data_IF_955390472708
#
_entry.id   IF_955390472708
#
_cell.length_a   1.000
_cell.length_b   1.000
_cell.length_c   1.000
_cell.angle_alpha   90.00
_cell.angle_beta   90.00
_cell.angle_gamma   90.00
#
_symmetry.space_group_name_H-M   'P 1'
#
loop_
_entity.id
_entity.type
_entity.pdbx_description
1 polymer ?
#
# COMPACT_ATOMS: atom_id res chain seq x y z
N UNK A 1 14.36 -10.71 -39.06
CA UNK A 1 14.33 -9.40 -38.68
C UNK A 1 14.33 -9.26 -36.94
N UNK A 2 15.27 -8.58 -36.57
CA UNK A 2 15.36 -8.90 -34.58
C UNK A 2 13.91 -7.93 -34.20
N UNK A 3 13.25 -8.34 -33.33
CA UNK A 3 12.28 -8.08 -32.89
C UNK A 3 12.53 -6.67 -31.93
N UNK A 4 12.27 -5.20 -32.07
CA UNK A 4 12.14 -4.66 -31.42
C UNK A 4 11.00 -4.19 -30.59
N UNK A 5 10.85 -4.05 -28.95
CA UNK A 5 9.57 -3.78 -27.96
C UNK A 5 10.25 -2.33 -27.43
N UNK A 6 9.52 -1.45 -28.01
CA UNK A 6 9.45 0.20 -27.99
C UNK A 6 9.29 0.25 -26.03
N UNK A 7 10.70 1.26 -25.64
CA UNK A 7 10.08 1.35 -24.15
C UNK A 7 8.90 1.66 -23.64
N UNK A 8 8.24 3.05 -24.42
CA UNK A 8 7.54 4.09 -23.88
C UNK A 8 6.16 2.88 -23.97
N UNK A 9 5.92 1.67 -25.18
CA UNK A 9 5.01 1.00 -25.04
C UNK A 9 5.04 0.07 -24.06
N UNK A 10 6.18 -0.43 -23.44
CA UNK A 10 6.02 -1.31 -22.28
C UNK A 10 5.74 -0.74 -20.99
N UNK A 11 6.23 0.82 -21.25
CA UNK A 11 5.43 1.31 -19.89
C UNK A 11 4.47 1.44 -20.02
N UNK A 12 3.60 1.66 -20.63
CA UNK A 12 1.93 1.87 -21.55
C UNK A 12 1.84 0.64 -20.68
N UNK A 13 1.78 -0.56 -21.04
CA UNK A 13 1.35 -1.82 -20.91
C UNK A 13 1.52 -2.08 -19.86
N UNK A 14 2.54 -1.76 -18.98
CA UNK A 14 2.49 -1.97 -17.49
C UNK A 14 1.47 -1.51 -16.34
N UNK A 15 1.15 0.00 -16.88
CA UNK A 15 0.24 1.10 -17.35
C UNK A 15 -1.43 0.73 -16.84
N UNK A 16 -1.46 -0.01 -17.87
CA UNK A 16 -2.91 -0.81 -18.29
C UNK A 16 -2.95 -1.77 -17.21
N UNK A 17 -1.84 -2.63 -16.88
CA UNK A 17 -2.24 -3.78 -16.67
C UNK A 17 -2.21 -3.43 -14.56
N UNK A 18 -1.35 -2.52 -14.35
CA UNK A 18 -2.09 -2.02 -12.92
C UNK A 18 -2.90 -1.26 -12.41
N UNK A 19 -3.29 -0.09 -13.35
CA UNK A 19 -4.59 0.38 -13.47
C UNK A 19 -5.95 -0.34 -13.46
N UNK A 20 -5.59 -1.13 -13.91
CA UNK A 20 -6.74 -2.54 -14.25
C UNK A 20 -8.01 -1.82 -15.87
N UNK A 21 -7.25 -0.61 -16.69
CA UNK A 21 -8.00 -0.03 -17.64
C UNK A 21 -7.33 1.06 -18.20
N UNK A 22 -7.71 1.17 -19.34
CA UNK A 22 -7.01 2.10 -20.41
C UNK A 22 -7.12 3.34 -20.08
N UNK A 23 -8.09 3.79 -19.01
CA UNK A 23 -8.34 5.07 -18.82
C UNK A 23 -7.82 5.77 -17.81
N UNK A 24 -7.51 4.92 -16.63
CA UNK A 24 -6.03 4.99 -15.24
C UNK A 24 -4.89 5.28 -16.06
N UNK A 25 -4.50 4.08 -16.92
CA UNK A 25 -3.47 4.16 -17.49
C UNK A 25 -2.88 5.50 -18.16
N UNK A 26 -4.28 5.91 -19.08
CA UNK A 26 -3.75 7.37 -19.45
C UNK A 26 -3.15 8.42 -19.06
N UNK A 27 -4.26 8.44 -17.36
CA UNK A 27 -3.61 9.84 -16.86
C UNK A 27 -2.15 9.27 -16.04
N UNK A 28 -1.98 7.86 -15.87
CA UNK A 28 -0.30 7.40 -15.47
C UNK A 28 0.60 7.99 -16.51
N UNK A 29 0.34 7.87 -17.12
CA UNK A 29 1.90 8.20 -18.81
C UNK A 29 1.85 9.26 -19.35
N UNK A 30 0.58 10.21 -19.18
CA UNK A 30 0.15 11.54 -19.50
C UNK A 30 -0.38 11.60 -21.15
N UNK A 31 -0.91 10.41 -21.45
CA UNK A 31 -1.48 10.04 -22.57
C UNK A 31 -2.98 9.82 -23.14
N UNK A 32 -3.59 10.36 -23.98
CA UNK A 32 -4.73 10.14 -24.45
C UNK A 32 -5.42 8.22 -24.70
N UNK A 33 -6.12 8.29 -23.91
CA UNK A 33 -6.68 6.71 -23.95
C UNK A 33 -6.92 5.83 -25.32
N UNK A 34 -7.02 6.88 -26.31
CA UNK A 34 -6.98 6.26 -27.61
C UNK A 34 -5.25 6.04 -27.98
N UNK A 35 -4.40 6.52 -27.69
CA UNK A 35 -3.30 6.30 -27.88
C UNK A 35 -2.86 5.39 -27.39
N UNK A 36 -3.04 4.98 -26.12
CA UNK A 36 -3.11 4.33 -25.14
C UNK A 36 -3.27 2.38 -25.89
N UNK A 37 -4.62 2.95 -26.09
CA UNK A 37 -5.32 1.40 -27.04
C UNK A 37 -4.56 1.14 -28.24
N UNK A 38 -3.75 2.18 -28.71
CA UNK A 38 -3.00 2.09 -30.13
C UNK A 38 -1.60 1.33 -30.04
N UNK A 39 -1.40 1.75 -28.87
CA UNK A 39 0.40 0.96 -28.39
C UNK A 39 -0.20 0.26 -27.73
N UNK A 40 -1.21 -0.58 -27.32
CA UNK A 40 -1.40 -1.83 -26.97
C UNK A 40 -1.59 -2.53 -27.80
N UNK A 41 -2.53 -2.62 -29.03
CA UNK A 41 -2.52 -2.54 -30.37
C UNK A 41 -1.07 -3.55 -31.34
N UNK A 42 -0.32 -1.74 -31.06
CA UNK A 42 1.08 -2.18 -32.04
C UNK A 42 1.49 -3.47 -31.15
N UNK A 43 1.52 -3.18 -29.87
CA UNK A 43 2.10 -4.43 -28.78
C UNK A 43 1.84 -5.85 -28.84
N UNK A 44 0.56 -6.12 -29.32
CA UNK A 44 0.19 -7.35 -29.72
C UNK A 44 0.96 -7.58 -31.58
N UNK A 45 0.37 -6.34 -32.08
CA UNK A 45 0.77 -6.72 -33.58
C UNK A 45 2.23 -7.25 -33.74
N UNK A 46 3.25 -6.85 -32.11
CA UNK A 46 4.82 -6.67 -32.95
C UNK A 46 4.79 -8.48 -32.16
N UNK A 47 3.94 -9.07 -31.30
CA UNK A 47 4.49 -10.00 -30.22
C UNK A 47 3.45 -11.02 -31.18
N UNK A 48 2.74 -10.47 -32.10
CA UNK A 48 1.88 -11.75 -32.51
C UNK A 48 0.67 -12.49 -32.21
N UNK A 49 0.54 -12.08 -30.85
CA UNK A 49 -0.26 -12.82 -29.80
C UNK A 49 -1.14 -11.48 -29.54
N UNK A 50 -2.44 -11.96 -28.71
CA UNK A 50 -3.37 -11.06 -27.67
C UNK A 50 -2.20 -10.78 -26.44
N UNK A 51 -2.33 -9.67 -26.00
CA UNK A 51 -1.81 -9.89 -24.32
C UNK A 51 -3.57 -9.42 -23.51
N UNK A 52 -4.58 -8.89 -23.74
CA UNK A 52 -5.67 -8.75 -23.12
C UNK A 52 -6.68 -9.49 -23.72
N UNK A 53 -7.76 -10.10 -22.76
CA UNK A 53 -8.90 -10.62 -22.85
C UNK A 53 -10.09 -9.37 -22.46
N UNK A 54 -11.31 -9.86 -23.11
CA UNK A 54 -12.23 -8.54 -22.58
C UNK A 54 -13.45 -9.52 -21.67
N UNK A 55 -13.26 -9.73 -20.29
CA UNK A 55 -14.27 -10.49 -19.63
C UNK A 55 -15.24 -9.41 -18.96
N UNK A 56 -16.69 -9.59 -19.90
CA UNK A 56 -17.47 -8.35 -19.94
C UNK A 56 -17.01 -6.94 -19.54
N UNK A 57 -17.25 -5.90 -18.72
CA UNK A 57 -16.54 -4.56 -18.34
C UNK A 57 -15.16 -4.52 -18.10
N UNK A 58 -14.40 -5.64 -17.73
CA UNK A 58 -13.30 -6.10 -17.48
C UNK A 58 -11.78 -6.31 -18.77
N UNK A 59 -10.73 -5.39 -18.73
CA UNK A 59 -9.84 -5.99 -19.11
C UNK A 59 -8.60 -6.99 -18.49
N UNK A 60 -8.56 -8.21 -18.90
CA UNK A 60 -7.52 -9.03 -18.51
C UNK A 60 -6.67 -9.62 -19.27
N UNK A 61 -5.43 -9.86 -18.71
CA UNK A 61 -4.03 -10.39 -19.13
C UNK A 61 -5.01 -11.70 -19.79
N UNK A 62 -4.41 -12.40 -20.65
CA UNK A 62 -3.87 -13.61 -21.15
C UNK A 62 -2.88 -14.08 -20.73
N UNK A 63 -2.64 -15.50 -20.98
CA UNK A 63 -0.92 -16.28 -20.12
C UNK A 63 -0.23 -15.84 -21.00
N UNK A 64 0.23 -15.41 -22.13
CA UNK A 64 0.90 -14.58 -22.77
C UNK A 64 0.98 -13.47 -22.53
N UNK A 65 0.24 -12.70 -22.06
CA UNK A 65 0.34 -11.12 -21.35
C UNK A 65 1.05 -11.13 -20.10
N UNK A 66 0.73 -11.90 -19.19
CA UNK A 66 1.12 -12.62 -17.96
C UNK A 66 2.85 -12.52 -18.32
N UNK A 67 2.75 -13.40 -19.31
CA UNK A 67 4.15 -13.52 -19.65
C UNK A 67 5.35 -12.52 -19.81
N UNK A 68 4.32 -11.96 -20.85
CA UNK A 68 5.26 -10.44 -20.97
C UNK A 68 4.92 -9.40 -20.13
N UNK A 69 4.42 -9.73 -19.04
CA UNK A 69 4.68 -8.39 -18.30
C UNK A 69 5.66 -8.71 -17.05
N UNK A 70 5.96 -9.92 -16.99
CA UNK A 70 7.12 -10.24 -16.00
C UNK A 70 8.27 -9.69 -16.51
N UNK A 71 8.75 -10.07 -18.37
CA UNK A 71 9.84 -9.47 -18.82
C UNK A 71 9.85 -8.02 -19.38
N UNK A 72 8.92 -7.68 -19.45
CA UNK A 72 8.33 -6.16 -19.69
C UNK A 72 9.10 -5.15 -18.63
N UNK A 73 8.67 -5.30 -17.00
CA UNK A 73 8.96 -4.82 -16.06
C UNK A 73 10.89 -5.14 -15.88
N UNK A 74 11.02 -6.30 -16.00
CA UNK A 74 12.45 -6.22 -16.10
C UNK A 74 13.54 -5.65 -17.11
N UNK A 75 13.21 -5.42 -18.31
CA UNK A 75 13.11 -4.68 -19.41
C UNK A 75 13.46 -3.02 -18.72
N UNK A 76 12.17 -2.96 -18.42
CA UNK A 76 11.76 -1.08 -18.00
C UNK A 76 13.09 -1.10 -16.67
N UNK A 77 12.71 -1.96 -15.14
CA UNK A 77 14.21 -1.66 -14.56
C UNK A 77 15.27 -1.50 -14.89
N UNK A 78 15.67 -2.34 -16.43
CA UNK A 78 16.79 -2.26 -16.67
C UNK A 78 17.24 -0.61 -17.19
N UNK A 79 16.40 -0.45 -17.95
CA UNK A 79 16.12 0.82 -18.74
C UNK A 79 15.97 2.03 -17.71
N UNK A 80 15.69 2.05 -16.58
CA UNK A 80 15.59 3.13 -15.45
C UNK A 80 16.83 2.79 -14.56
N UNK A 81 17.37 1.86 -14.51
CA UNK A 81 18.91 1.68 -13.90
C UNK A 81 20.22 2.82 -14.90
N UNK A 82 19.74 2.39 -16.23
CA UNK A 82 20.48 2.97 -17.06
C UNK A 82 20.74 4.17 -16.88
N UNK A 83 19.30 5.06 -16.56
CA UNK A 83 19.50 6.82 -17.10
C UNK A 83 19.65 6.97 -15.43
N UNK A 84 19.51 6.17 -14.34
CA UNK A 84 19.89 6.95 -12.94
C UNK A 84 21.11 6.79 -12.87
N UNK A 85 21.70 5.74 -13.43
CA UNK A 85 23.43 5.54 -13.50
C UNK A 85 23.99 6.63 -14.50
N UNK A 86 23.40 7.16 -15.35
CA UNK A 86 24.04 8.47 -16.57
C UNK A 86 23.44 9.24 -15.76
N UNK A 87 22.69 9.85 -14.97
CA UNK A 87 22.00 10.74 -14.49
C UNK A 87 22.46 11.32 -13.51
N UNK A 88 23.28 10.47 -12.58
CA UNK A 88 23.91 10.45 -11.03
C UNK A 88 22.66 10.00 -10.08
N UNK A 89 21.52 10.02 -11.09
CA UNK A 89 20.84 9.84 -9.36
C UNK A 89 20.94 8.26 -9.03
N UNK A 90 21.86 7.53 -9.60
CA UNK A 90 22.05 5.78 -8.93
C UNK A 90 22.30 6.32 -7.27
N UNK A 91 21.41 5.52 -6.77
CA UNK A 91 21.76 5.39 -5.02
C UNK A 91 22.90 4.80 -4.90
N UNK A 92 23.84 5.52 -4.35
CA UNK A 92 24.65 5.35 -3.56
C UNK A 92 24.55 6.00 -2.49
N UNK A 93 23.92 4.36 -1.78
CA UNK A 93 23.88 4.94 -0.11
C UNK A 93 22.56 3.64 0.26
N UNK A 94 22.33 3.89 2.03
CA UNK A 94 21.22 3.62 2.49
C UNK A 94 20.10 4.59 2.28
N UNK A 95 18.69 3.45 2.18
CA UNK A 95 17.77 4.77 1.78
C UNK A 95 17.08 3.86 3.26
N UNK A 96 16.47 5.00 4.29
CA UNK A 96 15.97 4.40 5.45
C UNK A 96 14.62 5.19 5.30
N UNK A 97 13.71 3.91 5.83
CA UNK A 97 12.32 4.27 5.58
C UNK A 97 11.63 3.57 7.27
N UNK A 98 10.63 4.76 7.18
CA UNK A 98 9.52 4.26 8.50
C UNK A 98 8.28 4.09 8.35
N UNK A 99 7.61 2.73 8.57
CA UNK A 99 6.20 2.64 8.22
C UNK A 99 5.44 2.25 9.82
N UNK A 100 4.35 2.09 10.00
CA UNK A 100 3.21 1.73 11.08
C UNK A 100 2.80 0.36 10.25
N UNK A 101 2.94 -0.62 11.74
CA UNK A 101 3.10 -2.15 11.26
C UNK A 101 2.00 -2.73 10.15
N UNK A 102 0.93 -1.91 10.27
CA UNK A 102 -0.16 -2.22 9.36
C UNK A 102 0.37 -1.99 7.78
N UNK A 103 1.26 -1.07 7.60
CA UNK A 103 1.75 -0.86 6.06
C UNK A 103 3.15 -2.03 5.66
N UNK A 104 3.56 -2.37 6.72
CA UNK A 104 4.66 -3.08 6.85
C UNK A 104 4.37 -4.73 6.24
N UNK A 105 2.96 -5.27 7.20
CA UNK A 105 2.98 -6.31 6.36
C UNK A 105 2.35 -6.14 5.03
N UNK A 106 1.28 -4.67 4.28
CA UNK A 106 0.76 -5.04 3.25
C UNK A 106 1.29 -4.27 2.21
N UNK A 107 2.38 -3.49 2.40
CA UNK A 107 2.80 -2.83 1.14
C UNK A 107 3.90 -2.69 1.18
N UNK A 108 5.03 -3.31 2.50
CA UNK A 108 6.63 -3.41 1.88
C UNK A 108 6.75 -4.28 1.00
N UNK A 109 6.28 -5.62 0.99
CA UNK A 109 6.47 -6.73 -0.20
C UNK A 109 6.71 -5.72 -1.80
N UNK A 110 5.83 -5.31 -2.20
CA UNK A 110 5.78 -4.72 -3.46
C UNK A 110 6.92 -3.41 -3.21
N UNK A 111 6.72 -2.94 -2.47
CA UNK A 111 7.46 -1.15 -2.82
C UNK A 111 8.88 -1.98 -3.09
N UNK A 112 9.37 -3.27 -1.87
CA UNK A 112 10.66 -3.17 -1.71
C UNK A 112 11.05 -3.99 -2.97
N UNK A 113 10.43 -5.06 -3.44
CA UNK A 113 10.49 -5.62 -4.75
C UNK A 113 11.22 -4.71 -5.87
N UNK A 114 9.94 -3.68 -6.11
CA UNK A 114 10.37 -2.37 -7.23
C UNK A 114 11.90 -1.85 -6.69
N UNK A 115 11.99 -1.81 -5.75
CA UNK A 115 13.06 -0.80 -5.17
C UNK A 115 14.82 -1.28 -5.41
N UNK A 116 14.54 -3.00 -5.12
CA UNK A 116 15.70 -3.44 -5.09
C UNK A 116 15.75 -3.84 -6.78
N UNK A 117 14.86 -3.73 -7.38
CA UNK A 117 15.08 -3.92 -8.82
C UNK A 117 15.33 -2.99 -9.43
N UNK A 118 14.76 -1.66 -9.00
CA UNK A 118 15.98 -0.40 -9.89
C UNK A 118 17.55 -0.11 -8.91
N UNK A 119 17.30 -0.19 -7.70
CA UNK A 119 18.35 0.23 -7.47
C UNK A 119 18.92 -1.24 -6.36
N UNK A 120 19.37 -1.87 -7.31
CA UNK A 120 20.09 -3.22 -6.46
C UNK A 120 21.34 -3.34 -5.25
N UNK A 121 21.92 -1.90 -5.47
CA UNK A 121 23.13 -1.84 -5.00
C UNK A 121 22.58 -0.64 -3.79
N UNK A 122 21.63 -0.71 -3.72
CA UNK A 122 20.93 0.44 -2.39
C UNK A 122 20.80 -0.67 -1.09
N UNK A 123 21.28 0.32 -0.05
CA UNK A 123 21.09 -0.31 0.93
C UNK A 123 19.53 0.22 1.72
N UNK A 124 18.80 -0.87 2.12
CA UNK A 124 17.32 -0.14 2.51
C UNK A 124 17.41 -0.75 3.95
N UNK A 125 16.98 0.43 4.91
CA UNK A 125 17.11 0.58 6.06
C UNK A 125 15.97 0.00 6.37
N UNK A 126 14.71 -0.46 6.96
CA UNK A 126 13.19 -0.11 7.38
C UNK A 126 13.22 -0.31 9.01
N UNK A 127 12.15 0.58 8.89
CA UNK A 127 11.65 1.42 10.78
C UNK A 127 10.45 0.57 10.83
N UNK A 128 10.07 -0.04 11.80
CA UNK A 128 8.71 -0.32 11.84
C UNK A 128 8.43 0.30 13.54
N UNK A 129 7.78 1.44 13.68
CA UNK A 129 7.20 1.89 15.22
C UNK A 129 6.01 3.02 14.67
N UNK A 130 5.09 3.41 16.17
CA UNK A 130 4.02 4.52 15.74
C UNK A 130 4.48 5.78 15.14
N UNK A 131 3.81 6.46 14.13
CA UNK A 131 4.08 7.38 13.80
C UNK A 131 4.38 8.50 14.67
N UNK A 132 4.55 9.09 15.67
CA UNK A 132 5.08 9.61 16.55
C UNK A 132 6.82 9.99 16.95
N UNK A 133 7.18 8.38 17.10
CA UNK A 133 8.09 8.20 16.73
C UNK A 133 8.51 8.21 15.27
N UNK A 134 8.22 7.75 14.26
CA UNK A 134 8.83 7.83 12.96
C UNK A 134 9.18 9.14 12.68
N UNK A 135 8.08 10.01 13.12
CA UNK A 135 8.00 11.63 12.81
C UNK A 135 10.07 12.11 13.57
N UNK A 136 9.90 11.82 14.88
CA UNK A 136 11.11 12.49 15.60
C UNK A 136 12.35 11.66 14.77
N UNK A 137 12.29 10.32 14.40
CA UNK A 137 13.37 9.95 13.17
C UNK A 137 13.36 10.44 12.20
N UNK A 138 12.87 11.03 11.27
CA UNK A 138 12.55 11.78 10.53
C UNK A 138 12.80 13.54 10.37
N UNK A 139 12.91 13.71 11.31
CA UNK A 139 12.76 15.63 12.02
C UNK A 139 14.18 15.35 12.43
N UNK A 140 14.72 14.11 13.05
CA UNK A 140 16.26 13.98 13.34
C UNK A 140 17.47 13.21 12.11
N UNK A 141 17.15 13.46 11.28
CA UNK A 141 17.63 12.84 9.60
C UNK A 141 18.32 11.72 9.73
N UNK A 142 17.51 11.07 10.74
CA UNK A 142 17.48 9.10 10.93
C UNK A 142 16.41 8.30 9.78
N UNK A 143 15.73 9.15 9.53
CA UNK A 143 14.67 8.23 8.40
C UNK A 143 14.87 9.70 7.07
N UNK A 144 14.49 8.74 6.19
CA UNK A 144 14.44 9.90 4.52
C UNK A 144 12.81 9.95 4.23
N UNK A 145 11.91 8.55 4.57
CA UNK A 145 10.52 8.78 4.39
C UNK A 145 9.74 8.16 5.49
N UNK A 146 8.58 8.85 5.74
CA UNK A 146 8.03 7.93 6.74
C UNK A 146 6.13 7.78 6.42
N UNK A 147 5.90 6.35 6.26
CA UNK A 147 4.31 6.11 6.00
C UNK A 147 4.05 5.97 7.30
N UNK A 148 3.09 6.67 7.69
CA UNK A 148 2.42 6.74 9.04
C UNK A 148 0.89 6.95 8.94
N UNK A 149 0.24 7.02 10.30
CA UNK A 149 -1.14 7.58 10.12
C UNK A 149 -1.34 8.58 11.18
N UNK A 150 -1.73 9.53 10.57
CA UNK A 150 -2.41 11.06 11.18
C UNK A 150 -4.27 11.03 11.36
N UNK A 151 -4.52 12.32 12.23
CA UNK A 151 -5.69 12.49 12.16
C UNK A 151 -6.16 13.19 10.78
N UNK A 152 -7.82 13.18 10.57
CA UNK A 152 -8.14 13.53 9.52
C UNK A 152 -8.01 14.51 9.25
N UNK A 153 -7.84 15.31 8.20
CA UNK A 153 -7.46 16.62 7.81
C UNK A 153 -5.43 17.02 7.74
N UNK A 154 -4.60 15.89 8.13
CA UNK A 154 -3.66 15.93 8.26
C UNK A 154 -3.15 16.75 6.88
N UNK A 155 -2.07 17.92 6.90
CA UNK A 155 -1.51 18.13 5.62
C UNK A 155 -0.71 17.46 4.68
N UNK A 156 -0.03 16.15 5.37
CA UNK A 156 0.75 15.17 4.61
C UNK A 156 -0.06 14.48 3.84
N UNK A 157 -2.11 14.35 3.83
CA UNK A 157 -2.58 13.03 3.66
C UNK A 157 -2.53 12.56 2.19
N UNK A 158 -2.77 11.12 2.18
CA UNK A 158 -2.37 10.75 0.91
C UNK A 158 -3.62 9.67 0.41
N UNK A 159 -4.62 9.89 2.21
CA UNK A 159 -5.46 8.81 1.55
C UNK A 159 -6.23 9.22 2.56
N UNK A 160 -7.57 8.71 2.92
CA UNK A 160 -8.44 8.68 4.27
C UNK A 160 -9.22 7.12 4.22
N UNK A 161 -8.95 6.50 5.38
CA UNK A 161 -9.76 5.21 5.26
C UNK A 161 -10.71 4.69 6.72
N UNK A 162 -12.00 4.67 6.39
CA UNK A 162 -12.79 4.62 7.62
C UNK A 162 -12.29 3.54 8.49
N UNK A 163 -12.55 3.97 9.79
CA UNK A 163 -11.75 2.33 11.08
C UNK A 163 -13.09 1.58 10.73
N UNK A 164 -13.01 0.51 11.07
CA UNK A 164 -13.65 -0.74 11.29
C UNK A 164 -13.71 -1.48 12.77
N UNK A 165 -14.86 -2.18 13.44
CA UNK A 165 -14.88 -3.42 14.47
C UNK A 165 -14.37 -4.55 13.49
N UNK A 166 -13.10 -5.45 13.52
CA UNK A 166 -13.07 -7.01 13.39
C UNK A 166 -12.76 -7.93 14.59
N UNK A 167 -13.78 -9.09 14.12
CA UNK A 167 -13.65 -10.06 15.13
C UNK A 167 -14.89 -10.94 15.38
N UNK A 168 -15.04 -11.35 16.21
CA UNK A 168 -17.03 -12.62 16.47
C UNK A 168 -17.59 -11.64 16.62
N UNK A 169 -18.62 -11.47 16.27
CA UNK A 169 -19.52 -10.61 16.17
C UNK A 169 -19.94 -11.48 17.70
N UNK A 170 -20.48 -12.80 17.88
CA UNK A 170 -20.75 -12.73 19.47
C UNK A 170 -20.10 -12.34 20.73
N UNK A 171 -18.89 -11.94 20.68
CA UNK A 171 -18.49 -11.39 21.66
C UNK A 171 -19.00 -9.63 21.93
N UNK A 172 -19.79 -8.94 20.69
CA UNK A 172 -20.31 -8.06 21.03
C UNK A 172 -21.43 -7.79 22.31
N UNK A 173 -21.97 -9.35 22.51
CA UNK A 173 -23.22 -9.45 23.45
C UNK A 173 -22.92 -9.80 24.82
N UNK A 174 -21.64 -9.38 25.49
CA UNK A 174 -20.88 -9.65 26.55
C UNK A 174 -21.34 -8.41 27.19
N UNK A 175 -21.08 -8.81 28.82
CA UNK A 175 -20.90 -7.81 29.92
C UNK A 175 -20.37 -7.01 29.50
N UNK A 176 -18.78 -6.94 29.06
CA UNK A 176 -18.15 -6.05 28.83
C UNK A 176 -17.49 -6.80 27.43
N UNK A 177 -17.17 -5.30 26.63
CA UNK A 177 -16.75 -5.82 25.00
C UNK A 177 -14.93 -6.58 25.19
N UNK A 178 -14.66 -7.54 25.03
CA UNK A 178 -13.04 -7.97 25.05
C UNK A 178 -12.73 -7.23 23.91
N UNK A 179 -11.42 -6.87 23.89
CA UNK A 179 -10.79 -5.66 23.08
C UNK A 179 -9.22 -6.56 23.37
N UNK A 180 -8.84 -6.44 22.17
CA UNK A 180 -7.36 -6.79 21.47
C UNK A 180 -6.93 -5.20 20.91
N UNK A 181 -5.48 -4.90 21.80
CA UNK A 181 -5.04 -3.30 21.49
C UNK A 181 -3.56 -3.63 21.26
N UNK A 182 -3.00 -2.75 20.21
CA UNK A 182 -1.26 -2.36 20.14
C UNK A 182 -0.97 -1.70 21.35
N UNK A 183 0.01 -1.75 22.00
CA UNK A 183 0.81 -0.98 23.17
C UNK A 183 0.87 0.54 22.17
N UNK A 184 0.80 1.47 23.12
CA UNK A 184 0.55 3.02 22.89
C UNK A 184 2.15 3.24 22.38
N UNK A 185 2.62 4.36 21.28
CA UNK A 185 1.37 5.35 20.72
C UNK A 185 0.24 4.24 19.53
N UNK A 186 -1.00 4.07 19.81
CA UNK A 186 -1.68 3.70 18.88
C UNK A 186 -2.84 4.39 18.45
N UNK A 187 -3.24 4.78 17.50
CA UNK A 187 -4.73 5.53 17.27
C UNK A 187 -5.80 4.23 17.03
N UNK A 188 -5.64 3.43 16.40
CA UNK A 188 -6.81 2.49 16.93
C UNK A 188 -7.39 1.95 17.43
N UNK A 189 -6.39 1.75 19.19
CA UNK A 189 -6.49 1.81 20.54
C UNK A 189 -7.48 3.01 21.02
N UNK A 190 -6.98 3.91 20.31
CA UNK A 190 -7.15 5.56 21.29
C UNK A 190 -8.79 5.53 20.72
N UNK A 191 -8.97 5.66 19.22
CA UNK A 191 -10.36 5.40 18.98
C UNK A 191 -11.22 4.82 19.38
N UNK A 192 -10.54 3.27 19.50
CA UNK A 192 -11.71 2.42 20.08
C UNK A 192 -12.10 2.40 21.24
N UNK A 193 -11.30 2.90 22.22
CA UNK A 193 -11.70 3.47 23.95
C UNK A 193 -12.31 4.38 24.01
N UNK A 194 -12.00 5.42 23.23
CA UNK A 194 -12.80 6.64 23.16
C UNK A 194 -14.07 6.27 22.59
N UNK A 195 -14.16 5.48 21.48
CA UNK A 195 -15.44 5.42 20.81
C UNK A 195 -16.59 4.58 21.69
N UNK A 196 -15.95 3.76 22.47
CA UNK A 196 -16.95 2.82 23.86
C UNK A 196 -17.07 3.34 25.14
N UNK A 197 -16.23 4.44 25.21
CA UNK A 197 -16.53 5.07 26.29
C UNK A 197 -17.63 6.57 25.99
N UNK A 198 -17.86 6.90 24.82
CA UNK A 198 -18.36 7.99 24.53
C UNK A 198 -19.93 7.23 24.49
N UNK A 199 -20.09 5.83 24.06
CA UNK A 199 -21.32 5.19 23.81
C UNK A 199 -21.71 4.54 25.18
N UNK A 200 -21.04 4.82 26.08
CA UNK A 200 -21.23 4.28 27.57
C UNK A 200 -21.16 2.66 27.53
N UNK A 201 -20.64 2.16 26.67
CA UNK A 201 -20.41 0.55 26.59
C UNK A 201 -19.35 0.25 27.05
N UNK A 202 -19.78 -1.21 27.89
CA UNK A 202 -18.25 -1.37 28.97
C UNK A 202 -17.53 -2.36 28.53
N UNK A 203 -16.34 -2.24 28.62
CA UNK A 203 -15.54 -2.81 27.46
C UNK A 203 -13.88 -3.45 28.76
N UNK A 204 -13.13 -4.36 27.95
CA UNK A 204 -12.19 -4.88 28.97
C UNK A 204 -11.41 -5.21 27.41
N UNK A 205 -9.85 -4.39 27.80
CA UNK A 205 -8.36 -5.27 27.11
C UNK A 205 -8.08 -6.19 28.06
N UNK A 206 -8.25 -7.22 26.60
CA UNK A 206 -7.55 -8.72 27.09
C UNK A 206 -6.76 -9.27 26.39
N UNK A 207 -6.15 -8.42 25.26
CA UNK A 207 -5.18 -8.24 24.93
C UNK A 207 -4.36 -7.12 24.72
N UNK A 208 -2.48 -6.95 24.80
CA UNK A 208 -2.19 -5.58 24.64
C UNK A 208 -1.22 -6.23 24.01
N UNK A 209 -0.40 -5.67 23.24
CA UNK A 209 0.76 -6.63 22.62
C UNK A 209 1.22 -5.37 21.86
N UNK A 210 2.93 -5.37 21.31
CA UNK A 210 3.50 -4.22 20.64
C UNK A 210 3.23 -5.30 18.92
N UNK A 211 2.89 -6.87 18.85
CA UNK A 211 2.62 -7.17 17.86
C UNK A 211 1.57 -6.93 16.91
N UNK A 212 1.42 -6.73 15.60
CA UNK A 212 0.01 -7.07 14.82
C UNK A 212 -0.01 -8.44 14.72
N UNK A 213 0.77 -8.95 14.33
CA UNK A 213 0.61 -10.78 14.32
C UNK A 213 -0.21 -11.27 15.45
N UNK A 214 0.24 -10.75 16.54
CA UNK A 214 -0.55 -11.72 18.09
C UNK A 214 -1.64 -11.19 18.14
N UNK A 215 -1.71 -9.53 17.58
CA UNK A 215 -3.19 -8.93 17.80
C UNK A 215 -4.11 -9.37 17.19
N UNK A 216 -3.61 -10.01 15.44
CA UNK A 216 -4.56 -10.69 14.77
C UNK A 216 -4.78 -12.59 15.22
N UNK A 217 -3.91 -12.87 15.83
CA UNK A 217 -3.72 -14.26 15.95
C UNK A 217 -5.23 -14.24 17.55
N UNK A 218 -5.35 -13.16 18.26
CA UNK A 218 -5.98 -13.15 19.30
C UNK A 218 -7.42 -12.89 18.76
N UNK A 219 -7.71 -11.97 17.93
CA UNK A 219 -8.57 -11.58 17.07
C UNK A 219 -9.38 -13.22 16.36
N UNK A 220 -8.35 -13.76 15.83
CA UNK A 220 -8.93 -15.11 14.70
C UNK A 220 -8.70 -16.02 15.64
N UNK A 221 -8.70 -16.08 16.62
CA UNK A 221 -8.80 -17.48 17.90
C UNK A 221 -10.04 -16.88 18.57
N UNK A 222 -11.01 -15.66 18.42
CA UNK A 222 -11.88 -15.42 18.92
C UNK A 222 -12.06 -14.72 20.53
N UNK A 223 -10.96 -14.29 20.94
CA UNK A 223 -10.62 -14.10 22.22
C UNK A 223 -10.84 -12.46 22.54
N UNK A 224 -10.67 -11.69 21.64
CA UNK A 224 -11.23 -10.74 21.18
C UNK A 224 -12.11 -9.96 19.82
N UNK A 225 -12.23 -8.85 20.11
CA UNK A 225 -12.48 -7.68 18.83
C UNK A 225 -11.38 -7.02 18.77
N UNK A 226 -11.09 -6.26 17.59
CA UNK A 226 -10.18 -5.27 17.63
C UNK A 226 -10.74 -3.71 16.77
N UNK A 227 -10.38 -2.69 16.25
CA UNK A 227 -10.44 -1.57 15.53
C UNK A 227 -9.32 -1.27 14.44
N UNK A 228 -9.72 -1.14 13.34
CA UNK A 228 -8.54 -1.42 12.15
C UNK A 228 -9.23 -0.92 11.08
N UNK A 229 -8.44 -0.76 9.69
CA UNK A 229 -8.83 -0.43 9.09
C UNK A 229 -8.66 -1.68 7.67
N UNK A 230 -9.27 -1.50 6.67
CA UNK A 230 -9.06 -2.81 5.58
C UNK A 230 -7.55 -2.81 5.44
N UNK A 231 -7.01 -2.44 5.69
CA UNK A 231 -5.43 -3.17 5.60
C UNK A 231 -5.22 -4.04 5.97
N UNK A 232 -5.83 -4.45 7.94
CA UNK A 232 -6.04 -5.39 8.41
C UNK A 232 -6.80 -6.58 7.67
N UNK A 233 -6.58 -7.03 6.64
CA UNK A 233 -7.60 -7.65 6.05
C UNK A 233 -7.41 -9.24 6.33
N UNK A 234 -8.33 -10.13 5.79
CA UNK A 234 -8.50 -11.58 6.55
C UNK A 234 -9.23 -11.52 7.56
N UNK A 235 -9.66 -10.58 8.67
CA UNK A 235 -10.58 -10.93 9.72
C UNK A 235 -11.85 -10.38 8.98
N UNK A 236 -13.01 -11.58 10.02
CA UNK A 236 -14.45 -10.56 9.88
C UNK A 236 -14.53 -9.60 9.89
N UNK A 237 -15.09 -9.20 9.35
CA UNK A 237 -15.90 -7.50 9.80
C UNK A 237 -17.19 -7.43 10.53
N UNK A 238 -17.37 -7.02 11.53
CA UNK A 238 -18.68 -7.02 12.76
C UNK A 238 -19.41 -5.85 11.94
N UNK A 239 -20.61 -6.69 11.63
CA UNK A 239 -21.18 -5.30 10.72
C UNK A 239 -22.87 -5.73 11.07
N UNK A 240 -23.64 -4.65 11.61
CA UNK A 240 -25.05 -4.10 12.16
C UNK A 240 -24.92 -4.82 13.72
N UNK A 241 -23.83 -4.63 14.33
CA UNK A 241 -23.65 -5.17 15.54
C UNK A 241 -24.31 -3.33 16.60
N UNK A 242 -24.22 -3.63 17.75
CA UNK A 242 -24.50 -1.83 18.99
C UNK A 242 -23.10 -1.76 18.82
N UNK A 243 -21.99 -2.00 18.33
CA UNK A 243 -20.81 -1.50 18.54
C UNK A 243 -20.71 0.43 18.32
N UNK A 244 -20.48 1.22 19.03
CA UNK A 244 -20.32 2.91 18.52
C UNK A 244 -19.21 2.69 16.60
N UNK A 245 -19.87 4.10 16.29
CA UNK A 245 -19.26 3.82 14.86
C UNK A 245 -17.87 4.46 15.19
N UNK A 246 -16.72 4.35 14.63
CA UNK A 246 -15.46 4.70 14.56
C UNK A 246 -15.19 5.66 13.55
N UNK A 247 -14.23 6.53 14.06
CA UNK A 247 -13.60 7.89 12.83
C UNK A 247 -13.28 7.16 11.68
N UNK A 248 -12.69 8.00 10.78
CA UNK A 248 -11.43 7.72 10.17
C UNK A 248 -10.19 7.97 10.38
N UNK A 249 -9.46 7.32 9.83
CA UNK A 249 -8.11 7.52 9.68
C UNK A 249 -7.40 8.20 8.89
N UNK A 250 -6.61 8.88 8.24
CA UNK A 250 -5.78 9.18 7.39
C UNK A 250 -4.70 8.84 6.84
N UNK A 251 -4.19 8.25 6.15
CA UNK A 251 -2.68 7.36 5.54
C UNK A 251 -1.75 9.13 5.43
N UNK A 252 -0.31 8.96 5.91
CA UNK A 252 0.58 10.59 5.89
C UNK A 252 1.70 9.92 5.06
N UNK A 253 2.28 10.54 4.69
CA UNK A 253 3.85 10.18 3.69
C UNK A 253 4.06 11.62 4.11
N UNK A 254 5.50 11.36 4.83
CA UNK A 254 5.99 12.69 5.03
C UNK A 254 7.24 11.92 4.50
N UNK A 255 8.71 13.08 4.02
CA UNK A 255 9.51 13.32 3.47
C UNK A 255 10.92 14.19 4.20
N UNK A 256 12.00 13.98 3.96
CA UNK A 256 12.54 15.12 4.25
C UNK A 256 12.70 16.42 3.17
N UNK A 257 13.37 17.55 3.48
CA UNK A 257 13.06 18.76 2.73
C UNK A 257 14.14 18.48 1.44
N UNK A 258 15.56 17.67 1.55
CA UNK A 258 16.32 17.26 0.30
C UNK A 258 16.40 15.56 0.33
N UNK A 259 16.18 15.31 -0.71
CA UNK A 259 16.44 13.69 -0.56
C UNK A 259 17.29 13.74 -2.23
N UNK A 260 18.01 12.33 -2.17
CA UNK A 260 18.57 12.27 -3.74
C UNK A 260 16.89 11.56 -4.33
N UNK A 261 17.44 12.10 -5.79
CA UNK A 261 16.10 11.80 -6.72
C UNK A 261 15.26 10.12 -6.37
N UNK A 262 16.40 9.45 -6.32
CA UNK A 262 15.92 7.80 -6.19
C UNK A 262 15.19 7.94 -4.93
N UNK A 263 15.42 8.38 -3.80
CA UNK A 263 14.54 8.58 -2.63
C UNK A 263 13.30 9.16 -3.04
N UNK A 264 13.13 10.26 -3.80
CA UNK A 264 11.98 11.18 -4.06
C UNK A 264 11.45 10.18 -5.06
N UNK A 265 11.80 9.43 -6.11
CA UNK A 265 10.73 8.49 -6.80
C UNK A 265 10.20 7.18 -5.66
N UNK A 266 10.77 6.56 -4.83
CA UNK A 266 10.37 6.20 -3.74
C UNK A 266 8.97 6.32 -2.88
N UNK A 267 9.27 7.61 -2.89
CA UNK A 267 8.27 8.33 -2.30
C UNK A 267 6.83 8.51 -3.02
N UNK A 268 7.08 8.90 -4.34
CA UNK A 268 5.88 8.78 -5.24
C UNK A 268 5.50 7.37 -5.54
N UNK A 269 6.24 6.48 -5.37
CA UNK A 269 5.86 5.03 -6.07
C UNK A 269 5.21 4.53 -4.27
N UNK A 270 5.50 4.81 -3.32
CA UNK A 270 4.94 4.74 -1.97
C UNK A 270 4.02 5.59 -2.35
N UNK A 271 3.36 6.78 -2.48
CA UNK A 271 2.43 7.42 -3.27
C UNK A 271 1.26 7.13 -3.69
N UNK A 272 1.60 6.59 -5.08
CA UNK A 272 1.09 5.64 -6.02
C UNK A 272 0.07 4.05 -5.56
N UNK A 273 1.56 3.83 -4.76
CA UNK A 273 0.41 2.41 -4.59
C UNK A 273 -0.85 2.31 -3.23
N UNK A 274 -0.15 3.57 -1.84
CA UNK A 274 -0.99 3.77 -1.25
C UNK A 274 -2.67 3.91 -1.74
N UNK A 275 -2.20 5.03 -3.01
CA UNK A 275 -3.86 5.52 -3.79
C UNK A 275 -4.26 4.33 -4.09
N UNK A 276 -4.00 3.69 -4.73
CA UNK A 276 -4.53 2.41 -5.71
C UNK A 276 -4.50 1.32 -5.36
N UNK A 277 -4.27 1.09 -3.61
CA UNK A 277 -4.51 -0.06 -2.79
C UNK A 277 -6.37 0.07 -3.04
N UNK A 278 -6.25 -1.01 -3.91
CA UNK A 278 -7.88 -1.38 -3.54
C UNK A 278 -8.06 -2.37 -2.50
N UNK A 279 -8.67 -1.93 -1.74
CA UNK A 279 -8.87 -2.23 0.07
C UNK A 279 -10.01 -3.39 -0.52
N UNK A 280 -10.86 -3.41 -1.14
CA UNK A 280 -12.28 -4.20 -1.53
C UNK A 280 -12.28 -5.30 -2.12
N UNK A 281 -11.19 -6.00 -2.53
CA UNK A 281 -10.82 -7.18 -2.97
C UNK A 281 -9.33 -7.89 -2.58
N UNK A 282 -9.03 -7.97 -1.75
CA UNK A 282 -7.68 -8.68 -1.30
C UNK A 282 -8.53 -10.30 -1.28
N UNK A 283 -8.58 -11.27 -2.22
CA UNK A 283 -8.70 -12.17 -2.22
C UNK A 283 -6.97 -12.31 -1.99
N UNK A 284 -6.44 -13.57 -0.71
CA UNK A 284 -5.41 -14.14 -0.11
C UNK A 284 -5.84 -15.67 -0.37
#
# INVERSE_FOLDING_TARGET
MALNLPIDVLRSFIAVVDGGSMLRASERVFLSQPAISLQMKRLEELLQVPLFLREGRRLVLTPQGEGVLVHAREILALNDRIVATLTGDALAGSVRIGFVQDFAETLLQGVLAQLVALHPDARLEVRVGGTPQLIELLESDRLDVILGMGPVGDPAAIREEPMRWFGNAPLVGRDAVPLAVLERPCRFRDAAIAALEAADTPYQVVVETPSLSVLRAAVLGGVAITCRTELFAGLPEIIGSSLPPLPAVTYVLQRRERLPPAVLHLHDLIAERVKDMDLSGAEF
#
